data_IF_282238918772
#
_entry.id   IF_282238918772
#
_cell.length_a   1.000
_cell.length_b   1.000
_cell.length_c   1.000
_cell.angle_alpha   90.00
_cell.angle_beta   90.00
_cell.angle_gamma   90.00
#
_symmetry.space_group_name_H-M   'P 1'
#
loop_
_entity.id
_entity.type
_entity.pdbx_description
1 polymer ?
#
# COMPACT_ATOMS: atom_id res chain seq x y z
N UNK A 1 7.31 23.98 -10.92
CA UNK A 1 6.10 23.17 -11.25
C UNK A 1 5.95 22.56 -12.42
N UNK A 2 5.26 21.22 -12.15
CA UNK A 2 5.56 20.20 -13.06
C UNK A 2 3.60 20.04 -13.43
N UNK A 3 3.08 19.92 -14.08
CA UNK A 3 1.86 20.11 -14.09
C UNK A 3 0.97 18.92 -15.17
N UNK A 4 0.83 18.03 -14.42
CA UNK A 4 0.16 17.00 -15.19
C UNK A 4 -0.95 17.34 -16.00
N UNK A 5 -1.70 16.67 -17.64
CA UNK A 5 -2.52 16.75 -18.36
C UNK A 5 -3.85 17.25 -17.56
N UNK A 6 -4.87 17.44 -18.27
CA UNK A 6 -6.25 17.15 -17.55
C UNK A 6 -6.97 15.59 -17.52
N UNK A 7 -7.72 15.25 -16.13
CA UNK A 7 -8.34 14.18 -16.31
C UNK A 7 -7.38 13.60 -15.46
N UNK A 8 -6.53 14.00 -15.07
CA UNK A 8 -4.98 12.91 -14.52
C UNK A 8 -4.81 13.18 -12.75
N UNK A 9 -4.56 12.25 -11.70
CA UNK A 9 -4.71 12.47 -10.30
C UNK A 9 -3.56 11.75 -10.38
N UNK A 10 -2.87 12.81 -9.13
CA UNK A 10 -1.24 11.98 -8.75
C UNK A 10 -1.59 11.61 -7.46
N UNK A 11 -1.02 10.30 -7.47
CA UNK A 11 -1.48 9.74 -6.29
C UNK A 11 0.13 9.59 -5.10
N UNK A 12 1.49 9.11 -5.91
CA UNK A 12 3.02 9.16 -5.40
C UNK A 12 3.19 9.38 -6.06
N UNK A 13 4.56 10.02 -5.68
CA UNK A 13 6.00 10.84 -6.27
C UNK A 13 6.91 9.84 -5.74
N UNK A 14 8.03 9.96 -6.46
CA UNK A 14 9.81 9.81 -6.12
C UNK A 14 10.99 9.94 -7.30
N UNK A 15 11.83 9.97 -6.27
CA UNK A 15 12.81 10.46 -7.20
C UNK A 15 14.29 9.61 -7.24
N UNK A 16 14.68 9.40 -8.49
CA UNK A 16 16.02 8.47 -7.84
C UNK A 16 17.13 9.23 -7.40
N UNK A 17 18.27 8.78 -7.92
CA UNK A 17 19.46 9.41 -7.29
C UNK A 17 19.74 10.48 -8.20
N UNK A 18 19.21 10.22 -9.93
CA UNK A 18 19.80 10.83 -11.01
C UNK A 18 19.05 12.09 -11.05
N UNK A 19 18.14 12.36 -9.95
CA UNK A 19 17.14 13.58 -9.87
C UNK A 19 15.97 12.98 -10.86
N UNK A 20 15.26 11.87 -11.61
CA UNK A 20 14.36 11.45 -12.56
C UNK A 20 13.37 11.21 -11.38
N UNK A 21 12.72 12.15 -11.82
CA UNK A 21 11.10 12.20 -10.95
C UNK A 21 9.96 11.42 -11.66
N UNK A 22 9.53 10.52 -10.86
CA UNK A 22 8.80 9.28 -11.14
C UNK A 22 6.99 9.66 -10.48
N UNK A 23 5.89 9.78 -10.97
CA UNK A 23 4.80 10.17 -10.80
C UNK A 23 4.20 8.98 -10.77
N UNK A 24 3.26 8.57 -9.69
CA UNK A 24 1.69 7.11 -10.36
C UNK A 24 0.53 7.87 -9.89
N UNK A 25 -0.68 7.39 -10.52
CA UNK A 25 -1.62 7.45 -10.29
C UNK A 25 -2.52 7.16 -11.24
N UNK A 26 -3.68 7.58 -11.87
CA UNK A 26 -4.48 7.34 -12.68
C UNK A 26 -5.33 8.22 -13.19
N UNK A 27 -5.36 7.95 -14.95
CA UNK A 27 -6.71 8.78 -15.73
C UNK A 27 -8.27 8.62 -15.35
N UNK A 28 -8.74 9.67 -15.59
CA UNK A 28 -10.04 9.32 -15.66
C UNK A 28 -10.72 9.71 -17.01
N UNK A 29 -11.32 8.98 -17.79
CA UNK A 29 -12.41 9.19 -18.80
C UNK A 29 -13.93 9.05 -18.97
N UNK A 30 -14.50 9.54 -18.50
CA UNK A 30 -15.29 9.54 -18.16
C UNK A 30 -15.83 8.88 -16.52
N UNK A 31 -16.23 7.54 -16.68
CA UNK A 31 -16.73 7.02 -15.93
C UNK A 31 -15.55 5.78 -15.37
N UNK A 32 -14.57 5.62 -16.79
CA UNK A 32 -13.71 4.62 -16.41
C UNK A 32 -11.92 5.22 -16.25
N UNK A 33 -11.65 4.59 -15.05
CA UNK A 33 -9.99 4.69 -14.74
C UNK A 33 -8.59 4.05 -15.12
N UNK A 34 -7.86 4.57 -15.55
CA UNK A 34 -6.80 3.61 -15.77
C UNK A 34 -5.82 3.84 -15.09
N UNK A 35 -5.22 2.96 -14.39
CA UNK A 35 -3.66 3.23 -13.79
C UNK A 35 -2.73 3.66 -14.82
N UNK A 36 -2.18 4.86 -14.11
CA UNK A 36 -0.74 5.45 -15.32
C UNK A 36 0.75 5.68 -14.32
N UNK A 37 1.64 5.63 -14.94
CA UNK A 37 2.56 6.44 -14.50
C UNK A 37 3.17 7.52 -15.21
N UNK A 38 4.31 8.13 -14.88
CA UNK A 38 4.77 9.29 -15.49
C UNK A 38 6.43 9.31 -14.99
N UNK A 39 7.35 9.80 -16.00
CA UNK A 39 8.64 9.78 -16.08
C UNK A 39 8.95 11.33 -16.34
N UNK A 40 8.90 11.68 -15.33
CA UNK A 40 8.60 13.56 -15.67
C UNK A 40 7.73 13.40 -15.89
N UNK A 41 7.08 14.21 -17.44
CA UNK A 41 6.02 14.32 -17.83
C UNK A 41 5.59 13.23 -18.94
N UNK A 42 5.85 12.04 -19.35
CA UNK A 42 5.82 11.76 -19.74
C UNK A 42 5.05 10.28 -19.29
N UNK A 43 3.54 10.31 -19.48
CA UNK A 43 2.71 9.45 -19.01
C UNK A 43 2.89 7.51 -19.91
N UNK A 44 2.80 6.94 -18.60
CA UNK A 44 2.93 5.66 -19.28
C UNK A 44 2.04 4.55 -18.89
N UNK A 45 1.06 3.62 -19.35
CA UNK A 45 0.05 3.07 -19.14
C UNK A 45 0.24 2.13 -18.18
N UNK A 46 -0.35 1.53 -16.90
CA UNK A 46 -0.15 0.30 -16.07
C UNK A 46 -0.96 -0.45 -16.60
N UNK A 47 -0.35 -1.52 -17.38
CA UNK A 47 -1.83 -2.74 -18.01
C UNK A 47 -2.08 -3.63 -16.58
N UNK A 48 -3.45 -3.43 -16.61
CA UNK A 48 -4.51 -4.02 -16.23
C UNK A 48 -4.50 -3.41 -14.98
N UNK A 49 -4.62 -2.13 -14.91
CA UNK A 49 -4.42 -1.21 -13.57
C UNK A 49 -5.71 -0.24 -13.97
N UNK A 50 -6.31 -0.35 -12.95
CA UNK A 50 -7.64 0.89 -12.18
C UNK A 50 -7.03 2.28 -11.68
N UNK A 51 -6.19 1.76 -10.45
CA UNK A 51 -5.41 2.95 -9.96
C UNK A 51 -3.74 2.35 -9.83
N UNK A 52 -2.71 3.55 -9.48
CA UNK A 52 -1.91 3.45 -8.82
C UNK A 52 -1.91 4.21 -7.68
N UNK A 53 -1.77 3.27 -6.81
CA UNK A 53 -1.61 4.25 -5.27
C UNK A 53 -0.23 5.11 -4.45
N UNK A 54 0.36 4.26 -4.96
CA UNK A 54 1.94 4.47 -4.14
C UNK A 54 3.44 4.34 -4.88
N UNK A 55 4.20 4.87 -4.90
CA UNK A 55 5.61 3.93 -5.66
C UNK A 55 6.42 3.98 -4.79
N UNK A 56 7.30 3.28 -4.80
CA UNK A 56 9.01 3.40 -4.19
C UNK A 56 9.94 3.54 -5.42
N UNK A 57 10.80 3.97 -5.03
CA UNK A 57 12.31 4.33 -5.97
C UNK A 57 13.23 3.73 -5.50
N UNK A 58 13.98 2.62 -5.81
CA UNK A 58 15.09 1.92 -5.41
C UNK A 58 16.26 2.49 -6.34
N UNK A 59 17.34 2.83 -6.73
CA UNK A 59 18.28 2.98 -7.53
C UNK A 59 17.88 3.70 -8.98
N UNK A 60 17.46 2.64 -9.32
CA UNK A 60 16.58 3.22 -10.87
C UNK A 60 15.49 2.67 -11.14
N UNK A 61 15.14 1.68 -10.44
CA UNK A 61 13.57 0.91 -10.33
C UNK A 61 12.44 2.16 -9.59
N UNK A 62 11.26 1.23 -10.17
CA UNK A 62 10.57 2.16 -9.54
C UNK A 62 9.33 1.15 -10.07
N UNK A 63 8.91 0.63 -8.56
CA UNK A 63 8.10 -0.18 -8.13
C UNK A 63 6.58 0.64 -7.51
N UNK A 64 5.89 -0.08 -8.13
CA UNK A 64 4.31 0.91 -7.73
C UNK A 64 3.30 -0.35 -7.71
N UNK A 65 2.67 -0.07 -6.23
CA UNK A 65 1.50 -0.64 -5.92
C UNK A 65 0.29 0.27 -6.22
N UNK A 66 -0.69 -0.80 -6.38
CA UNK A 66 -2.21 -0.35 -6.44
C UNK A 66 -3.10 -1.44 -6.88
N UNK A 67 -4.25 -1.56 -7.50
CA UNK A 67 -5.52 -1.98 -7.86
C UNK A 67 -6.00 -1.91 -9.40
N UNK A 68 -6.20 -2.74 -9.74
CA UNK A 68 -7.37 -2.89 -11.19
C UNK A 68 -8.42 -4.20 -11.11
N UNK A 69 -8.89 -4.23 -12.21
CA UNK A 69 -10.46 -5.40 -11.43
C UNK A 69 -9.95 -6.73 -12.76
N UNK A 70 -10.30 -7.38 -11.91
CA UNK A 70 -10.11 -8.82 -12.59
C UNK A 70 -10.79 -8.61 -14.08
N UNK A 71 -9.93 -9.55 -14.62
CA UNK A 71 -10.74 -9.64 -16.48
C UNK A 71 -12.01 -10.54 -16.05
N UNK A 72 -12.50 -11.05 -15.33
CA UNK A 72 -13.60 -11.99 -15.45
C UNK A 72 -14.77 -12.03 -14.84
N UNK A 73 -14.51 -10.82 -13.38
CA UNK A 73 -15.48 -10.69 -12.66
C UNK A 73 -15.83 -9.36 -11.82
N UNK A 74 -15.01 -8.41 -13.05
CA UNK A 74 -15.02 -6.87 -12.16
C UNK A 74 -14.55 -6.93 -10.83
N UNK A 75 -13.94 -7.86 -10.56
CA UNK A 75 -13.52 -7.70 -9.04
C UNK A 75 -12.08 -7.20 -8.75
N UNK A 76 -12.05 -5.96 -7.80
CA UNK A 76 -10.96 -5.21 -7.66
C UNK A 76 -9.86 -6.48 -7.09
N UNK A 77 -8.22 -6.13 -8.57
CA UNK A 77 -7.04 -7.22 -7.16
C UNK A 77 -6.29 -5.86 -7.43
N UNK A 78 -5.44 -6.36 -5.80
CA UNK A 78 -4.08 -6.12 -5.55
C UNK A 78 -3.11 -6.39 -6.75
N UNK A 79 -2.45 -5.17 -7.21
CA UNK A 79 -1.36 -5.03 -8.56
C UNK A 79 -0.30 -4.69 -7.87
N UNK A 80 1.32 -5.09 -8.73
CA UNK A 80 2.38 -4.31 -8.51
C UNK A 80 2.86 -4.43 -9.90
N UNK A 81 3.67 -3.05 -10.15
CA UNK A 81 4.13 -2.79 -11.72
C UNK A 81 5.32 -2.66 -11.27
N UNK A 82 6.85 -2.74 -11.77
CA UNK A 82 7.89 -2.45 -11.78
C UNK A 82 8.45 -1.91 -13.34
N UNK A 83 8.82 -0.80 -12.76
CA UNK A 83 9.45 -0.11 -14.15
C UNK A 83 8.00 -0.10 -15.51
N UNK A 84 7.05 0.22 -14.55
CA UNK A 84 5.66 0.52 -15.66
C UNK A 84 5.56 -0.92 -16.50
N UNK A 85 6.04 -2.19 -16.36
CA UNK A 85 5.81 -3.45 -16.42
C UNK A 85 4.77 -4.07 -15.20
N UNK A 86 3.54 -4.51 -15.86
CA UNK A 86 2.73 -5.68 -14.91
C UNK A 86 3.70 -6.63 -13.97
N UNK A 87 3.94 -6.66 -12.88
CA UNK A 87 4.98 -7.91 -12.69
C UNK A 87 3.86 -8.75 -12.14
N UNK A 88 2.78 -8.93 -11.90
CA UNK A 88 1.38 -9.72 -11.17
C UNK A 88 0.54 -8.77 -10.50
N UNK A 89 -0.60 -10.22 -10.46
CA UNK A 89 -1.42 -9.89 -9.47
C UNK A 89 -1.44 -10.53 -7.98
N UNK A 90 -1.04 -10.05 -7.09
CA UNK A 90 -0.89 -10.36 -5.77
C UNK A 90 -1.68 -11.62 -5.80
N UNK A 91 -0.97 -12.72 -4.77
CA UNK A 91 -1.75 -13.66 -4.49
C UNK A 91 -2.90 -13.33 -3.70
N UNK A 92 -4.14 -13.78 -3.45
CA UNK A 92 -5.31 -13.58 -2.84
C UNK A 92 -4.69 -15.17 -1.52
N UNK A 93 -5.49 -14.79 -0.54
CA UNK A 93 -5.45 -16.10 0.54
C UNK A 93 -6.13 -17.41 -0.53
N UNK A 94 -5.43 -18.90 -0.16
CA UNK A 94 -6.03 -19.72 -0.57
C UNK A 94 -6.89 -20.49 0.42
N UNK A 95 -7.93 -19.26 0.37
CA UNK A 95 -9.26 -19.69 1.30
C UNK A 95 -10.10 -20.39 0.14
N UNK A 96 -11.05 -21.31 0.62
CA UNK A 96 -11.75 -22.23 -0.20
C UNK A 96 -12.88 -21.39 -0.74
N UNK A 97 -13.05 -20.55 0.20
CA UNK A 97 -14.08 -19.40 0.17
C UNK A 97 -13.78 -18.33 -1.42
N UNK A 98 -12.44 -17.81 -1.62
CA UNK A 98 -11.98 -16.90 -2.50
C UNK A 98 -11.27 -17.48 -3.75
N UNK A 99 -11.14 -18.77 -3.85
CA UNK A 99 -10.76 -19.59 -5.29
C UNK A 99 -11.03 -19.01 -6.37
N UNK A 100 -12.45 -18.26 -6.25
CA UNK A 100 -12.66 -17.57 -7.74
C UNK A 100 -11.87 -16.05 -7.65
N UNK A 101 -11.99 -15.56 -6.70
CA UNK A 101 -11.15 -13.87 -7.16
C UNK A 101 -12.85 -13.32 -6.61
N UNK A 102 -13.48 -13.90 -5.67
CA UNK A 102 -14.90 -13.31 -5.72
C UNK A 102 -15.10 -12.03 -4.15
N UNK A 103 -13.36 -11.58 -3.99
CA UNK A 103 -13.32 -10.26 -2.98
C UNK A 103 -12.33 -9.58 -3.24
N UNK A 104 -12.49 -8.11 -3.18
CA UNK A 104 -11.56 -7.28 -3.56
C UNK A 104 -9.91 -7.57 -2.43
N UNK A 105 -9.11 -7.08 -3.09
CA UNK A 105 -7.70 -6.90 -2.62
C UNK A 105 -7.06 -5.16 -3.21
N UNK A 106 -6.64 -4.84 -2.21
CA UNK A 106 -6.32 -3.66 -2.72
C UNK A 106 -4.49 -3.20 -1.90
N UNK A 107 -3.74 -3.03 -3.20
CA UNK A 107 -2.61 -2.62 -2.53
C UNK A 107 -2.15 -1.25 -2.54
N UNK A 108 -2.07 -0.62 -1.33
CA UNK A 108 -1.89 0.96 -0.73
C UNK A 108 -0.80 1.38 -0.84
N UNK A 109 0.46 0.54 -0.47
CA UNK A 109 1.50 1.19 -0.15
C UNK A 109 3.31 -0.01 -0.66
N UNK A 110 3.92 0.87 -1.48
CA UNK A 110 5.04 -0.03 -0.95
C UNK A 110 6.71 0.51 -1.20
N UNK A 111 7.28 0.08 -0.40
CA UNK A 111 8.88 -0.33 0.12
C UNK A 111 9.75 -1.55 -0.75
N UNK A 112 11.10 -1.10 -1.18
CA UNK A 112 11.93 -2.06 -1.70
C UNK A 112 13.31 -1.45 -1.29
N UNK A 113 14.09 -2.45 -1.29
CA UNK A 113 15.59 -2.32 -1.41
C UNK A 113 16.24 -2.59 -2.27
N UNK A 114 15.68 -2.75 -3.16
CA UNK A 114 16.13 -3.22 -4.94
C UNK A 114 16.38 -4.54 -5.25
N UNK A 115 16.13 -5.43 -4.22
CA UNK A 115 16.06 -6.76 -4.71
C UNK A 115 15.14 -7.48 -3.78
N UNK A 116 14.28 -6.89 -3.04
CA UNK A 116 13.24 -7.18 -2.61
C UNK A 116 11.92 -6.41 -2.19
N UNK A 117 10.78 -6.51 -2.37
CA UNK A 117 9.85 -5.32 -2.10
C UNK A 117 8.69 -5.64 -1.12
N UNK A 118 8.32 -5.01 -0.19
CA UNK A 118 7.32 -5.25 0.60
C UNK A 118 6.22 -4.22 0.09
N UNK A 119 4.76 -4.83 0.45
CA UNK A 119 3.59 -4.53 -0.30
C UNK A 119 2.54 -4.52 0.89
N UNK A 120 1.89 -3.16 1.40
CA UNK A 120 1.01 -3.34 2.37
C UNK A 120 -0.44 -2.79 1.38
N UNK A 121 -1.83 -3.45 2.03
CA UNK A 121 -2.92 -3.47 1.82
C UNK A 121 -3.98 -4.07 2.70
N UNK A 122 -4.69 -4.29 2.02
CA UNK A 122 -6.18 -5.33 2.37
C UNK A 122 -6.63 -6.43 1.73
N UNK A 123 -6.90 -7.19 2.01
CA UNK A 123 -8.18 -8.13 1.40
C UNK A 123 -9.47 -8.08 2.05
N UNK A 124 -10.62 -8.34 0.89
CA UNK A 124 -12.03 -8.49 1.92
C UNK A 124 -11.63 -9.95 2.06
N UNK A 125 -12.37 -10.27 3.05
CA UNK A 125 -12.53 -11.84 3.68
C UNK A 125 -14.46 -11.63 4.10
N UNK A 126 -15.01 -12.24 2.94
CA UNK A 126 -15.89 -12.05 3.32
C UNK A 126 -16.98 -12.93 4.68
N UNK A 127 -17.47 -12.62 5.79
CA UNK A 127 -18.66 -11.23 5.85
C UNK A 127 -17.99 -10.56 6.47
N UNK A 128 -16.77 -10.47 7.58
CA UNK A 128 -16.09 -10.08 8.63
C UNK A 128 -15.61 -8.89 8.14
N UNK A 129 -15.59 -8.17 7.03
CA UNK A 129 -14.44 -7.13 6.89
C UNK A 129 -13.39 -7.07 5.85
N UNK A 130 -12.25 -6.49 5.88
CA UNK A 130 -10.81 -6.29 5.48
C UNK A 130 -9.74 -7.05 6.71
N UNK A 131 -9.12 -7.94 5.71
CA UNK A 131 -7.82 -8.59 6.23
C UNK A 131 -6.76 -8.03 5.96
N UNK A 132 -5.61 -7.08 7.17
CA UNK A 132 -4.81 -6.30 6.86
C UNK A 132 -3.69 -7.26 6.07
N UNK A 133 -2.88 -6.76 5.03
CA UNK A 133 -2.08 -7.66 4.35
C UNK A 133 -0.89 -6.89 4.03
N UNK A 134 0.57 -7.70 4.39
CA UNK A 134 1.68 -7.29 3.94
C UNK A 134 2.29 -8.59 2.77
N UNK A 135 2.49 -8.12 1.55
CA UNK A 135 3.03 -9.62 0.51
C UNK A 135 4.89 -8.87 0.72
N UNK A 136 5.50 -10.15 0.39
CA UNK A 136 6.73 -9.75 0.68
C UNK A 136 7.41 -10.68 -0.71
N UNK A 137 7.60 -10.33 -1.65
CA UNK A 137 8.29 -10.95 -2.84
C UNK A 137 7.31 -12.07 -3.66
N UNK A 138 5.48 -11.89 -3.47
CA UNK A 138 4.92 -12.73 -4.16
C UNK A 138 4.25 -13.60 -2.63
N UNK A 139 4.87 -13.52 -1.77
CA UNK A 139 4.44 -14.16 -0.56
C UNK A 139 3.62 -13.13 0.36
N UNK A 140 2.08 -13.96 0.57
CA UNK A 140 0.91 -13.23 1.22
C UNK A 140 1.35 -13.37 2.82
N UNK A 141 1.24 -12.14 3.72
CA UNK A 141 1.69 -12.49 5.29
C UNK A 141 0.23 -11.48 6.21
N UNK A 142 -0.35 -12.12 6.96
CA UNK A 142 -0.99 -11.81 7.41
C UNK A 142 -0.64 -10.77 9.14
N UNK A 143 -0.61 -9.54 9.14
CA UNK A 143 -0.13 -9.27 10.53
C UNK A 143 -1.81 -9.79 11.74
N UNK A 144 -1.11 -10.16 12.84
CA UNK A 144 -2.11 -9.93 13.80
C UNK A 144 -2.88 -8.98 14.28
N UNK A 145 -4.10 -9.23 14.15
CA UNK A 145 -5.12 -7.91 14.39
C UNK A 145 -6.32 -8.15 15.42
N UNK A 146 -6.70 -7.80 16.39
CA UNK A 146 -7.63 -7.06 17.45
C UNK A 146 -9.37 -7.52 16.87
N UNK A 147 -9.28 -6.20 16.00
CA UNK A 147 -10.44 -5.82 15.54
C UNK A 147 -10.80 -6.23 14.23
N UNK A 148 -12.16 -6.17 14.23
CA UNK A 148 -13.34 -6.41 13.11
C UNK A 148 -13.06 -5.88 11.46
N UNK A 149 -12.15 -4.37 11.48
CA UNK A 149 -11.61 -3.57 10.43
C UNK A 149 -10.28 -2.90 10.14
N UNK A 150 -9.57 -3.51 10.39
CA UNK A 150 -8.07 -3.14 9.67
C UNK A 150 -7.83 -3.35 8.58
N UNK A 151 -6.81 -2.35 8.26
CA UNK A 151 -5.43 -2.14 7.20
C UNK A 151 -4.90 -1.57 7.03
N UNK A 152 -3.57 -1.53 6.43
CA UNK A 152 -2.63 -0.68 6.45
C UNK A 152 -2.75 -0.05 5.04
N UNK A 153 -1.93 0.99 5.56
CA UNK A 153 -2.33 2.43 4.70
C UNK A 153 -0.88 2.34 3.64
N UNK A 154 0.25 2.41 4.45
CA UNK A 154 2.03 2.91 4.24
C UNK A 154 2.95 2.10 5.12
N UNK A 155 3.88 1.67 4.33
CA UNK A 155 5.17 1.51 4.47
C UNK A 155 6.32 1.92 3.92
N UNK A 156 7.21 1.94 5.15
CA UNK A 156 8.95 2.51 5.16
C UNK A 156 9.47 0.97 5.04
N UNK A 157 10.89 1.45 4.75
CA UNK A 157 11.65 0.82 4.88
C UNK A 157 13.69 1.40 5.13
N UNK A 158 13.71 1.27 6.26
CA UNK A 158 15.51 1.37 6.60
C UNK A 158 15.83 0.32 7.47
N UNK A 159 16.90 0.21 6.84
CA UNK A 159 18.22 -0.56 7.34
C UNK A 159 18.21 -1.96 8.01
N UNK A 160 17.05 -2.69 7.18
CA UNK A 160 16.53 -4.42 7.60
C UNK A 160 15.41 -4.07 8.24
N UNK A 161 14.69 -2.97 8.46
CA UNK A 161 13.37 -2.81 9.52
C UNK A 161 12.54 -2.84 8.51
N UNK A 162 11.29 -2.88 8.55
CA UNK A 162 10.24 -2.52 7.71
C UNK A 162 8.77 -1.27 9.10
N UNK A 163 8.40 -0.73 8.15
CA UNK A 163 7.76 -0.03 9.49
C UNK A 163 6.62 0.56 8.69
N UNK A 164 5.31 -0.34 9.00
CA UNK A 164 3.90 -0.02 8.49
C UNK A 164 2.91 0.43 10.05
N UNK A 165 2.63 1.72 9.31
CA UNK A 165 1.13 2.33 9.82
C UNK A 165 0.03 2.12 8.98
N UNK A 166 -1.15 1.58 9.81
CA UNK A 166 -2.54 1.62 9.80
C UNK A 166 -3.29 1.92 10.63
N UNK A 167 -4.64 0.99 10.56
CA UNK A 167 -5.34 0.77 12.28
C UNK A 167 -5.64 -0.21 12.07
N UNK A 168 -5.95 -0.65 13.45
CA UNK A 168 -6.45 -2.25 14.01
C UNK A 168 -7.61 -1.61 14.76
N UNK A 169 -8.60 -1.99 14.32
CA UNK A 169 -10.25 -1.52 14.28
C UNK A 169 -10.38 -0.07 14.45
N UNK A 170 -10.05 0.35 15.57
CA UNK A 170 -10.22 2.10 15.98
C UNK A 170 -8.71 2.40 16.48
N UNK A 171 -7.89 1.77 16.40
CA UNK A 171 -6.89 1.92 17.21
C UNK A 171 -6.00 2.37 15.68
N UNK A 172 -5.52 3.76 15.86
CA UNK A 172 -4.17 3.80 14.98
C UNK A 172 -2.65 3.33 15.78
N UNK A 173 -2.40 2.98 14.29
CA UNK A 173 -1.04 1.35 14.92
C UNK A 173 -0.12 1.70 14.10
N UNK A 174 1.29 1.32 14.37
CA UNK A 174 1.96 1.57 13.43
C UNK A 174 2.88 -0.38 14.26
N UNK A 175 3.23 -0.62 13.52
CA UNK A 175 4.35 -2.06 13.30
C UNK A 175 5.12 -2.29 13.08
N UNK A 176 6.47 -2.47 13.71
CA UNK A 176 8.00 -2.39 13.20
C UNK A 176 8.57 -3.75 12.75
N UNK A 177 8.89 -4.07 11.96
CA UNK A 177 8.97 -5.59 11.75
C UNK A 177 10.47 -6.25 10.88
N UNK A 178 11.34 -7.30 11.29
CA UNK A 178 12.17 -7.85 9.99
C UNK A 178 11.43 -9.30 8.82
N UNK A 179 12.21 -9.16 8.16
CA UNK A 179 11.75 -9.87 6.72
C UNK A 179 13.02 -10.94 7.48
N UNK A 180 12.72 -12.53 8.06
CA UNK A 180 12.93 -13.83 8.36
C UNK A 180 14.32 -13.96 7.46
N UNK A 181 14.71 -14.10 6.39
CA UNK A 181 15.32 -14.08 5.44
C UNK A 181 14.84 -13.71 4.09
N UNK A 182 15.89 -13.58 3.17
CA UNK A 182 15.14 -13.10 2.01
C UNK A 182 14.99 -14.68 1.18
N UNK A 183 15.08 -15.26 1.24
CA UNK A 183 14.57 -17.33 0.90
C UNK A 183 13.33 -17.04 1.85
N UNK A 184 13.17 -16.87 3.03
CA UNK A 184 11.56 -16.79 3.50
C UNK A 184 11.26 -15.51 3.59
N UNK A 185 10.44 -15.46 2.28
CA UNK A 185 9.12 -14.53 2.68
C UNK A 185 8.08 -14.03 3.71
N UNK A 186 8.84 -14.31 5.17
CA UNK A 186 7.69 -13.92 5.83
C UNK A 186 7.95 -12.77 6.98
N UNK A 187 6.96 -12.35 7.59
CA UNK A 187 7.36 -10.87 8.51
C UNK A 187 8.02 -11.89 10.40
N UNK A 188 8.93 -11.46 10.68
CA UNK A 188 9.34 -11.75 11.98
C UNK A 188 9.94 -10.77 12.51
N UNK A 189 9.70 -10.98 14.03
CA UNK A 189 10.16 -9.91 15.13
C UNK A 189 9.15 -8.65 15.07
N UNK A 190 7.92 -9.21 14.60
CA UNK A 190 7.21 -7.67 14.79
C UNK A 190 6.39 -7.16 15.63
N UNK A 191 6.90 -6.14 16.18
CA UNK A 191 6.04 -5.25 17.08
C UNK A 191 5.53 -4.40 17.26
N UNK A 192 4.15 -4.04 18.02
CA UNK A 192 2.88 -3.49 17.55
C UNK A 192 3.22 -2.37 18.69
N UNK A 193 2.35 -0.85 18.21
CA UNK A 193 2.90 0.06 18.40
C UNK A 193 1.37 1.05 18.39
N UNK A 194 0.55 1.05 19.51
CA UNK A 194 -0.75 1.90 19.46
C UNK A 194 -0.49 3.11 19.96
N UNK A 195 -0.90 4.25 18.51
CA UNK A 195 -0.62 5.55 18.91
C UNK A 195 -2.11 6.35 19.24
N UNK A 196 -3.16 5.50 19.38
CA UNK A 196 -4.46 5.87 19.66
C UNK A 196 -4.36 6.47 21.51
N UNK A 197 -5.19 7.81 21.35
CA UNK A 197 -5.07 8.11 23.11
C UNK A 197 -6.47 7.74 23.85
N UNK A 198 -7.41 7.10 22.95
CA UNK A 198 -8.80 6.84 23.21
C UNK A 198 -9.68 5.73 22.27
N UNK A 199 -10.93 5.79 22.49
CA UNK A 199 -11.95 5.21 22.40
C UNK A 199 -12.39 4.97 20.63
N UNK A 200 -12.19 6.43 19.88
CA UNK A 200 -13.05 6.69 18.92
C UNK A 200 -11.75 6.40 18.06
N UNK A 201 -12.68 6.06 16.70
CA UNK A 201 -11.71 6.08 15.39
C UNK A 201 -10.44 6.32 14.76
N UNK A 202 -9.26 5.53 14.83
CA UNK A 202 -8.12 6.72 14.73
C UNK A 202 -7.22 5.89 13.64
N UNK A 203 -6.19 6.63 12.66
CA UNK A 203 -5.85 5.82 11.85
C UNK A 203 -4.35 6.58 11.36
N UNK A 204 -3.21 5.50 11.19
CA UNK A 204 -1.96 6.06 10.44
C UNK A 204 -2.37 6.15 9.24
N UNK A 205 -1.44 7.68 8.74
CA UNK A 205 -2.43 7.53 7.06
C UNK A 205 -0.99 7.73 5.86
N UNK A 206 0.07 8.06 6.91
CA UNK A 206 1.68 8.01 6.54
C UNK A 206 2.39 7.74 7.11
N UNK A 207 3.68 7.16 6.93
CA UNK A 207 5.03 6.63 7.82
C UNK A 207 6.27 7.26 7.44
N UNK A 208 6.93 7.63 7.76
CA UNK A 208 8.42 8.40 7.83
C UNK A 208 9.24 7.80 8.80
N UNK A 209 10.53 7.28 8.29
CA UNK A 209 11.61 6.89 9.21
C UNK A 209 13.17 7.32 9.30
N UNK A 210 13.79 8.18 9.52
CA UNK A 210 14.92 8.22 9.86
C UNK A 210 15.70 8.44 10.80
N UNK A 211 16.54 7.68 11.04
CA UNK A 211 17.76 7.18 11.81
C UNK A 211 16.88 5.92 13.17
N UNK A 212 16.16 5.77 12.67
CA UNK A 212 15.14 4.73 13.76
C UNK A 212 14.05 5.66 13.95
N UNK A 213 14.22 7.26 14.03
CA UNK A 213 13.40 7.49 14.44
C UNK A 213 12.27 7.83 13.45
N UNK A 214 11.15 7.42 14.16
CA UNK A 214 9.15 7.13 13.42
C UNK A 214 8.53 8.47 13.40
N UNK A 215 7.90 8.77 12.14
CA UNK A 215 7.13 9.39 12.45
C UNK A 215 5.72 9.22 11.43
N UNK A 216 4.77 9.26 12.32
CA UNK A 216 3.58 9.19 11.76
C UNK A 216 2.90 10.34 12.10
N UNK A 217 1.49 10.20 10.81
CA UNK A 217 1.06 11.30 10.35
C UNK A 217 -0.82 10.33 9.92
N UNK A 218 -1.77 11.00 10.99
CA UNK A 218 -3.27 10.10 10.51
C UNK A 218 -3.99 11.10 10.95
N UNK A 219 -5.00 10.30 11.93
CA UNK A 219 -6.34 11.12 12.69
C UNK A 219 -6.77 10.78 13.53
N UNK A 220 -7.51 11.31 14.27
CA UNK A 220 -8.26 10.29 15.85
C UNK A 220 -9.44 11.11 15.17
N UNK A 221 -10.73 10.61 15.57
CA UNK A 221 -12.29 11.15 15.85
C UNK A 221 -12.47 11.80 16.90
N UNK A 222 -13.07 12.96 16.94
CA UNK A 222 -13.63 13.48 17.67
C UNK A 222 -15.10 13.13 18.64
N UNK A 223 -15.09 13.25 19.75
CA UNK A 223 -16.39 11.86 20.13
C UNK A 223 -17.67 13.03 19.08
N UNK A 224 -17.10 14.62 18.65
CA UNK A 224 -18.37 14.82 17.70
C UNK A 224 -18.83 14.19 16.11
N UNK A 225 -17.79 13.64 16.18
CA UNK A 225 -17.46 12.81 14.65
C UNK A 225 -16.84 13.08 13.43
N UNK A 226 -15.70 14.17 14.01
CA UNK A 226 -15.01 14.99 13.09
C UNK A 226 -13.32 14.68 13.46
N UNK A 227 -12.85 15.03 12.55
CA UNK A 227 -11.12 13.96 12.44
C UNK A 227 -10.19 14.89 12.71
N UNK A 228 -9.81 14.75 13.70
CA UNK A 228 -8.61 15.34 13.96
C UNK A 228 -7.24 15.01 13.70
N UNK A 229 -6.53 16.00 13.41
CA UNK A 229 -5.44 15.51 12.40
C UNK A 229 -3.92 15.21 13.28
N UNK A 230 -3.03 14.35 13.35
CA UNK A 230 -2.31 13.89 14.46
C UNK A 230 -0.95 13.81 13.62
N UNK A 231 0.44 14.16 14.36
CA UNK A 231 1.21 13.93 13.60
C UNK A 231 2.13 13.07 15.42
#
# INVERSE_FOLDING_TARGET
EVELPEGRVAMGIGVNSKGVVYTCGFQKEGYEESAKMWIGTNPKVLKNGTRAQKLSVYNEKCYIAGYGNNETNEVEEARIWIDGQAYNKLSQDNDEKNKNGDYPALANDIASDGDNWWCVGQERNSPVGYLPKVWINRSNNNLKREGPASSLSCIKYENGTFYIGGNDGYHAMYWSATQKSSKENRINNCQEHDLSSGVTQAKVDDIDVLNGIVVCCGYERSATGSNIPKL
#
